data_IF_272152160234
#
_entry.id   IF_272152160234
#
_cell.length_a   1.000
_cell.length_b   1.000
_cell.length_c   1.000
_cell.angle_alpha   90.00
_cell.angle_beta   90.00
_cell.angle_gamma   90.00
#
_symmetry.space_group_name_H-M   'P 1'
#
loop_
_entity.id
_entity.type
_entity.pdbx_description
1 polymer ?
#
# COMPACT_ATOMS: atom_id res chain seq x y z
N UNK A 1 -2.17 -37.47 -11.79
CA UNK A 1 -1.15 -36.24 -10.99
C UNK A 1 -0.72 -35.07 -11.85
N UNK A 2 -0.49 -34.91 -12.92
CA UNK A 2 -0.44 -33.74 -13.59
C UNK A 2 -1.63 -32.86 -13.75
N UNK A 3 -3.08 -33.17 -13.55
CA UNK A 3 -4.43 -32.79 -13.17
C UNK A 3 -3.96 -31.70 -11.65
N UNK A 4 -3.75 -32.57 -11.16
CA UNK A 4 -3.79 -31.77 -9.51
C UNK A 4 -2.28 -30.94 -9.70
N UNK A 5 -1.69 -30.74 -9.83
CA UNK A 5 -0.28 -30.06 -10.15
C UNK A 5 -0.63 -28.87 -10.83
N UNK A 6 -1.42 -29.01 -11.85
CA UNK A 6 -2.28 -28.15 -12.99
C UNK A 6 -3.20 -27.20 -12.33
N UNK A 7 -4.36 -27.96 -11.08
CA UNK A 7 -5.19 -27.62 -10.33
C UNK A 7 -4.40 -26.62 -9.33
N UNK A 8 -3.00 -26.99 -9.10
CA UNK A 8 -2.71 -26.38 -7.70
C UNK A 8 -1.52 -25.21 -8.04
N UNK A 9 -1.39 -25.45 -9.39
CA UNK A 9 -0.27 -24.06 -9.67
C UNK A 9 -1.74 -22.89 -10.07
N UNK A 10 -2.62 -23.17 -10.84
CA UNK A 10 -4.01 -22.57 -10.96
C UNK A 10 -4.01 -21.59 -9.59
N UNK A 11 -4.45 -22.46 -8.75
CA UNK A 11 -5.22 -22.03 -6.87
C UNK A 11 -3.77 -20.81 -6.58
N UNK A 12 -2.87 -21.37 -6.71
CA UNK A 12 -1.47 -20.22 -6.50
C UNK A 12 -1.54 -19.06 -7.21
N UNK A 13 -1.92 -18.92 -8.84
CA UNK A 13 -2.01 -17.72 -9.61
C UNK A 13 -2.74 -17.17 -8.97
N UNK A 14 -4.10 -17.53 -8.65
CA UNK A 14 -5.21 -16.82 -7.83
C UNK A 14 -4.89 -16.37 -6.83
N UNK A 15 -3.96 -16.44 -5.64
CA UNK A 15 -3.83 -15.82 -4.35
C UNK A 15 -3.02 -14.40 -5.27
N UNK A 16 -4.03 -13.46 -5.90
CA UNK A 16 -3.53 -12.67 -5.76
C UNK A 16 -2.77 -11.75 -4.43
N UNK A 17 -2.21 -10.50 -4.63
CA UNK A 17 -2.07 -9.67 -3.32
C UNK A 17 -3.15 -9.04 -3.34
N UNK A 18 -4.35 -9.57 -2.82
CA UNK A 18 -5.71 -9.02 -1.88
C UNK A 18 -5.16 -8.10 -0.50
N UNK A 19 -5.60 -6.35 -0.93
CA UNK A 19 -5.71 -5.67 -0.16
C UNK A 19 -6.69 -5.82 1.18
N UNK A 20 -6.17 -5.26 2.27
CA UNK A 20 -6.31 -5.85 3.68
C UNK A 20 -7.24 -4.09 3.86
N UNK A 21 -8.23 -4.11 4.59
CA UNK A 21 -9.02 -2.94 5.47
C UNK A 21 -8.30 -3.38 7.16
N UNK A 22 -7.42 -2.71 7.45
CA UNK A 22 -7.12 -2.83 8.79
C UNK A 22 -8.23 -2.32 10.05
N UNK A 23 -8.75 -3.22 10.91
CA UNK A 23 -9.48 -2.05 12.12
C UNK A 23 -8.11 -1.19 12.26
N UNK A 24 -8.54 -0.12 13.19
CA UNK A 24 -7.99 0.88 13.71
C UNK A 24 -6.50 0.41 14.58
N UNK A 25 -7.03 -0.39 15.60
CA UNK A 25 -6.12 -0.80 16.90
C UNK A 25 -5.26 -1.92 16.42
N UNK A 26 -5.29 -2.55 15.15
CA UNK A 26 -4.73 -3.61 14.46
C UNK A 26 -3.63 -2.86 13.41
N UNK A 27 -4.18 -1.69 13.06
CA UNK A 27 -3.16 -0.57 12.15
C UNK A 27 -1.83 -0.32 13.11
N UNK A 28 -2.51 0.14 14.09
CA UNK A 28 -2.23 0.83 15.56
C UNK A 28 -0.64 -0.24 15.90
N UNK A 29 -1.13 -1.06 16.07
CA UNK A 29 0.13 -2.64 16.68
C UNK A 29 0.95 -2.65 15.48
N UNK A 30 0.57 -2.37 14.07
CA UNK A 30 1.67 -2.76 13.18
C UNK A 30 2.16 -1.83 13.26
N UNK A 31 2.00 0.11 13.34
CA UNK A 31 2.86 0.78 12.95
C UNK A 31 4.07 1.06 14.05
N UNK A 32 3.43 0.46 15.24
CA UNK A 32 4.35 0.67 16.81
C UNK A 32 5.31 -0.16 16.71
N UNK A 33 5.06 -1.57 16.06
CA UNK A 33 6.28 -2.33 15.39
C UNK A 33 7.39 -1.97 14.62
N UNK A 34 6.68 -1.21 13.94
CA UNK A 34 7.32 -0.69 12.61
C UNK A 34 8.31 0.35 13.48
N UNK A 35 8.27 1.10 14.92
CA UNK A 35 8.72 2.19 15.06
C UNK A 35 8.49 3.26 14.51
N UNK A 36 6.88 3.55 14.78
CA UNK A 36 6.41 4.89 13.87
C UNK A 36 6.00 5.66 15.40
N UNK A 37 5.54 5.50 16.28
CA UNK A 37 5.39 6.57 17.21
C UNK A 37 6.12 7.07 17.92
N UNK A 38 6.53 8.07 17.72
CA UNK A 38 7.54 9.60 18.05
C UNK A 38 8.88 9.60 16.87
N UNK A 39 7.91 8.95 15.47
CA UNK A 39 9.17 9.02 14.23
C UNK A 39 8.75 10.36 13.87
N UNK A 40 10.22 11.30 13.57
CA UNK A 40 10.14 12.51 13.41
C UNK A 40 9.42 13.14 14.02
N UNK A 41 8.87 12.81 15.71
CA UNK A 41 8.11 13.50 16.26
C UNK A 41 6.27 13.46 16.56
N UNK A 42 5.89 12.87 15.17
CA UNK A 42 4.75 12.49 15.29
C UNK A 42 4.51 11.33 16.23
N UNK A 43 3.10 11.49 16.49
CA UNK A 43 2.55 10.32 17.61
C UNK A 43 1.74 9.67 16.93
N UNK A 44 2.24 7.62 17.18
CA UNK A 44 1.14 7.15 16.56
C UNK A 44 -0.42 7.47 16.31
N UNK A 45 -0.92 8.65 16.89
CA UNK A 45 -2.31 9.21 16.88
C UNK A 45 -2.24 9.38 15.42
N UNK A 46 -1.30 10.17 14.96
CA UNK A 46 -1.13 11.10 13.86
C UNK A 46 -0.58 10.56 12.64
N UNK A 47 -0.19 9.62 12.60
CA UNK A 47 -0.29 8.10 11.46
C UNK A 47 -1.35 7.44 11.56
N UNK A 48 -2.56 7.16 12.27
CA UNK A 48 -3.51 6.32 12.63
C UNK A 48 -4.65 7.32 12.03
N UNK A 49 -4.79 8.73 11.96
CA UNK A 49 -5.38 9.71 11.48
C UNK A 49 -5.56 10.27 10.17
N UNK A 50 -4.10 10.13 9.52
CA UNK A 50 -3.53 10.23 7.77
C UNK A 50 -4.36 8.96 7.61
N UNK A 51 -3.84 8.26 8.04
CA UNK A 51 -4.24 6.29 7.31
C UNK A 51 -5.59 6.31 7.33
N UNK A 52 -6.70 6.91 8.45
CA UNK A 52 -8.12 7.30 8.18
C UNK A 52 -8.23 7.83 7.17
N UNK A 53 -7.95 8.94 7.06
CA UNK A 53 -8.54 10.25 6.29
C UNK A 53 -7.73 10.72 4.89
N UNK A 54 -7.30 9.36 4.11
CA UNK A 54 -6.59 9.27 3.00
C UNK A 54 -7.18 8.02 2.79
N UNK A 55 -7.29 6.59 3.20
CA UNK A 55 -7.67 5.32 2.55
C UNK A 55 -8.45 4.62 3.34
N UNK A 56 -9.02 5.26 4.60
CA UNK A 56 -10.02 4.51 5.75
C UNK A 56 -9.61 3.24 5.69
N UNK A 57 -8.24 3.20 5.99
CA UNK A 57 -7.01 2.27 6.42
C UNK A 57 -7.36 0.75 4.98
N UNK A 58 -7.88 0.93 3.59
CA UNK A 58 -7.60 -0.40 2.86
C UNK A 58 -6.34 0.20 2.39
N UNK A 59 -5.74 -1.08 2.05
CA UNK A 59 -4.19 -0.56 1.20
C UNK A 59 -4.11 -0.91 -0.08
N UNK A 60 -5.56 -1.07 -0.34
CA UNK A 60 -5.38 -1.22 -1.51
C UNK A 60 -6.34 0.08 -2.43
N UNK A 61 -6.52 1.02 -1.71
CA UNK A 61 -6.76 2.38 -2.35
C UNK A 61 -5.75 3.15 -3.27
N UNK A 62 -6.26 3.17 -4.69
CA UNK A 62 -5.79 3.82 -5.75
C UNK A 62 -6.91 4.90 -5.95
N UNK A 63 -5.98 5.93 -5.97
CA UNK A 63 -6.79 7.56 -6.75
C UNK A 63 -6.02 7.78 -7.48
N UNK A 64 -6.73 8.50 -8.40
CA UNK A 64 -6.04 8.88 -10.03
C UNK A 64 -6.29 10.59 -9.90
N UNK A 65 -5.30 11.22 -10.23
CA UNK A 65 -5.03 12.41 -10.29
C UNK A 65 -5.04 13.27 -11.78
N UNK A 66 -5.39 14.50 -12.13
CA UNK A 66 -5.76 15.08 -13.46
C UNK A 66 -4.51 15.07 -13.86
N UNK A 67 -3.39 15.02 -13.67
CA UNK A 67 -2.28 15.57 -14.29
C UNK A 67 -1.41 14.10 -14.65
N UNK A 68 -2.47 12.18 -14.59
CA UNK A 68 -1.90 11.08 -14.38
C UNK A 68 -1.37 10.62 -13.90
N UNK A 69 -0.84 11.21 -12.58
CA UNK A 69 -0.22 10.31 -11.74
C UNK A 69 -1.55 9.50 -10.60
N UNK A 70 -1.26 8.63 -9.97
CA UNK A 70 -1.75 7.98 -8.96
C UNK A 70 -1.42 8.22 -7.21
N UNK A 71 -2.16 8.15 -6.36
CA UNK A 71 -2.25 7.98 -5.18
C UNK A 71 -2.39 7.04 -4.41
N UNK A 72 -1.13 5.89 -3.80
CA UNK A 72 -1.28 4.25 -3.99
C UNK A 72 -1.44 3.94 -2.30
N UNK A 73 -1.88 3.14 -1.92
CA UNK A 73 -2.52 2.48 -1.12
C UNK A 73 -2.68 3.22 0.41
N UNK A 74 -2.31 2.28 1.23
CA UNK A 74 -2.80 3.03 2.76
C UNK A 74 -2.29 4.58 3.05
N UNK A 75 -1.58 5.21 2.15
CA UNK A 75 -1.07 6.49 2.90
C UNK A 75 -0.99 6.94 1.80
N UNK A 76 -1.64 6.88 0.49
CA UNK A 76 -2.00 7.57 -0.85
C UNK A 76 -0.71 8.09 -1.26
N UNK A 77 0.32 7.32 -1.22
CA UNK A 77 2.03 7.71 -1.96
C UNK A 77 1.58 8.24 -3.51
N UNK A 78 2.24 9.49 -3.63
CA UNK A 78 1.88 9.85 -5.10
C UNK A 78 2.70 8.93 -6.07
N UNK A 79 2.55 9.02 -7.80
CA UNK A 79 3.51 8.14 -8.20
C UNK A 79 4.38 9.09 -9.21
N UNK A 80 3.82 10.20 -8.87
CA UNK A 80 4.65 11.53 -9.89
C UNK A 80 6.04 11.57 -8.81
N UNK A 81 6.11 11.58 -7.73
CA UNK A 81 7.44 11.56 -6.52
C UNK A 81 7.98 10.58 -6.36
N UNK A 82 7.35 9.27 -5.48
CA UNK A 82 7.48 8.74 -5.01
C UNK A 82 7.81 6.90 -4.92
N UNK A 83 7.19 6.87 -6.18
CA UNK A 83 7.53 5.50 -6.52
C UNK A 83 7.28 5.45 -8.23
N UNK A 84 7.06 4.35 -9.35
CA UNK A 84 7.15 3.99 -10.38
C UNK A 84 6.06 3.17 -10.47
N UNK A 85 4.83 3.34 -11.55
CA UNK A 85 3.70 3.09 -12.24
C UNK A 85 3.78 2.79 -13.74
N UNK A 86 4.99 2.95 -13.82
CA UNK A 86 5.51 2.99 -15.60
C UNK A 86 4.48 3.65 -15.98
N UNK A 87 3.74 4.35 -15.41
CA UNK A 87 2.55 5.34 -16.48
C UNK A 87 2.95 6.38 -16.36
N UNK A 88 3.61 7.39 -15.69
CA UNK A 88 3.03 8.61 -15.25
C UNK A 88 5.13 8.92 -15.31
N UNK A 89 4.95 9.83 -15.32
CA UNK A 89 6.81 10.30 -15.31
C UNK A 89 7.03 10.88 -13.96
N UNK A 90 8.19 10.11 -13.41
CA UNK A 90 7.81 9.47 -11.66
C UNK A 90 9.58 9.98 -11.63
N UNK A 91 9.84 10.88 -10.01
CA UNK A 91 11.43 10.52 -9.79
C UNK A 91 11.79 9.85 -8.95
N UNK A 92 10.65 8.90 -8.57
CA UNK A 92 10.87 7.08 -8.28
C UNK A 92 11.79 7.16 -7.05
N UNK A 93 12.03 8.46 -5.87
CA UNK A 93 12.00 8.30 -4.55
C UNK A 93 12.59 7.55 -3.54
N UNK A 94 11.47 6.47 -3.25
CA UNK A 94 11.44 5.21 -2.72
C UNK A 94 12.23 3.97 -3.46
N UNK A 95 12.42 4.32 -4.75
CA UNK A 95 12.90 3.13 -5.05
C UNK A 95 12.45 2.39 -5.36
N UNK A 96 10.90 1.94 -5.86
CA UNK A 96 10.00 1.11 -5.73
C UNK A 96 8.62 1.02 -6.58
N UNK A 97 8.16 -0.10 -7.05
CA UNK A 97 7.10 -0.23 -7.70
C UNK A 97 5.61 0.42 -6.78
N UNK A 98 4.85 1.03 -7.43
CA UNK A 98 3.52 1.66 -6.81
C UNK A 98 2.30 0.61 -6.13
N UNK A 99 2.76 -0.37 -6.81
CA UNK A 99 1.77 -1.66 -6.05
C UNK A 99 2.37 -2.54 -4.94
N UNK A 100 3.65 -1.87 -4.59
CA UNK A 100 4.40 -2.61 -3.73
C UNK A 100 5.25 -3.52 -4.57
N UNK A 101 6.73 -4.04 -3.92
CA UNK A 101 7.68 -5.06 -4.26
C UNK A 101 7.74 -5.54 -2.72
#
# INVERSE_FOLDING_TARGET
MAALMLLSILACVLVGNMGKIFRRCELAQVLHQAGMDGFRGYSLADWLCMAFHESRFNTDTVDHEADGSTDNGIFQINSRQWCDDYRSSTQNLCHMHCSGE
#
